data_IF_017591885739
#
_entry.id   IF_017591885739
#
_cell.length_a   1.000
_cell.length_b   1.000
_cell.length_c   1.000
_cell.angle_alpha   90.00
_cell.angle_beta   90.00
_cell.angle_gamma   90.00
#
_symmetry.space_group_name_H-M   'P 1'
#
loop_
_entity.id
_entity.type
_entity.pdbx_description
1 polymer ?
#
# COMPACT_ATOMS: atom_id res chain seq x y z
N UNK A 1 4.88 8.23 5.10
CA UNK A 1 4.21 7.27 6.33
C UNK A 1 5.61 7.50 7.18
N UNK A 2 5.78 8.01 8.66
CA UNK A 2 6.85 7.79 9.68
C UNK A 2 6.23 6.74 10.56
N UNK A 3 6.49 6.04 11.06
CA UNK A 3 6.47 4.95 11.99
C UNK A 3 7.73 4.77 13.25
N UNK A 4 7.28 5.26 14.56
CA UNK A 4 8.08 5.48 16.00
C UNK A 4 8.13 4.78 16.26
N UNK A 5 9.23 4.41 17.23
CA UNK A 5 9.26 2.78 17.95
C UNK A 5 8.43 2.07 18.74
N UNK A 6 6.90 2.73 19.15
CA UNK A 6 6.29 2.03 19.75
C UNK A 6 5.77 1.09 18.63
N UNK A 7 5.70 1.02 17.41
CA UNK A 7 5.01 0.63 16.81
C UNK A 7 5.68 -0.93 16.08
N UNK A 8 7.10 -1.09 16.40
CA UNK A 8 8.01 -2.11 16.39
C UNK A 8 8.02 -3.36 17.28
N UNK A 9 8.15 -4.51 16.91
CA UNK A 9 8.22 -5.61 17.74
C UNK A 9 9.47 -5.81 18.92
N UNK A 10 10.69 -5.53 17.82
CA UNK A 10 11.68 -5.80 18.21
C UNK A 10 12.92 -5.53 17.51
N UNK A 11 14.06 -5.06 18.36
CA UNK A 11 14.80 -4.33 18.26
C UNK A 11 14.83 -3.00 16.80
N UNK A 12 14.00 -2.50 17.27
CA UNK A 12 13.37 -1.32 16.19
C UNK A 12 13.00 -1.68 15.04
N UNK A 13 12.32 -2.72 14.66
CA UNK A 13 11.66 -3.51 13.54
C UNK A 13 10.24 -3.48 13.38
N UNK A 14 9.82 -2.64 12.62
CA UNK A 14 7.96 -2.64 12.56
C UNK A 14 7.70 -3.71 11.85
N UNK A 15 6.31 -4.22 12.60
CA UNK A 15 5.64 -4.90 12.03
C UNK A 15 4.94 -4.99 11.15
N UNK A 16 5.26 -6.24 10.26
CA UNK A 16 4.55 -6.83 9.01
C UNK A 16 2.77 -6.16 8.77
N UNK A 17 2.12 -6.05 9.89
CA UNK A 17 1.27 -5.73 9.49
C UNK A 17 0.86 -3.77 8.92
N UNK A 18 1.64 -3.01 9.89
CA UNK A 18 1.75 -1.95 9.58
C UNK A 18 2.65 -1.67 8.28
N UNK A 19 3.14 -2.28 7.81
CA UNK A 19 4.04 -2.38 6.06
C UNK A 19 2.62 -2.66 5.67
N UNK A 20 2.10 -3.99 5.59
CA UNK A 20 0.49 -4.12 5.08
C UNK A 20 -0.31 -2.94 4.27
N UNK A 21 -0.43 -2.60 5.68
CA UNK A 21 -1.69 -1.19 6.02
C UNK A 21 -1.02 -0.06 5.07
N UNK A 22 0.28 0.41 4.90
CA UNK A 22 1.26 1.11 4.60
C UNK A 22 0.34 1.21 3.28
N UNK A 23 1.31 -0.08 2.47
CA UNK A 23 1.24 -0.46 0.98
C UNK A 23 0.06 -0.69 0.40
N UNK A 24 -1.27 -1.24 1.07
CA UNK A 24 -2.46 -1.16 0.82
C UNK A 24 -3.86 0.28 0.47
N UNK A 25 -3.06 1.29 1.78
CA UNK A 25 -3.19 2.58 1.48
C UNK A 25 -2.82 3.10 0.35
N UNK A 26 -1.55 3.02 -0.01
CA UNK A 26 -0.90 4.02 -1.09
C UNK A 26 -1.50 2.98 -2.50
N UNK A 27 -2.15 1.91 -2.62
CA UNK A 27 -2.87 1.35 -3.55
C UNK A 27 -4.36 1.78 -3.62
N UNK A 28 -4.78 1.89 -2.47
CA UNK A 28 -6.30 2.48 -2.71
C UNK A 28 -6.22 3.89 -3.00
N UNK A 29 -4.82 4.85 -2.44
CA UNK A 29 -5.06 6.06 -2.68
C UNK A 29 -4.78 6.35 -4.12
N UNK A 30 -4.14 5.64 -5.55
CA UNK A 30 -3.51 5.96 -6.34
C UNK A 30 -5.06 6.20 -7.34
N UNK A 31 -5.70 4.52 -6.70
CA UNK A 31 -7.13 4.67 -7.83
C UNK A 31 -8.07 5.66 -6.88
N UNK A 32 -8.24 6.00 -6.20
CA UNK A 32 -9.19 7.06 -5.59
C UNK A 32 -9.01 8.48 -6.64
N UNK A 33 -7.40 9.06 -6.52
CA UNK A 33 -7.41 9.98 -6.94
C UNK A 33 -7.40 9.86 -8.82
N UNK A 34 -7.35 8.79 -9.44
CA UNK A 34 -7.17 8.49 -10.94
C UNK A 34 -8.97 8.70 -11.14
N UNK A 35 -9.57 8.55 -9.84
CA UNK A 35 -10.88 8.61 -10.52
C UNK A 35 -11.77 9.81 -10.07
N UNK A 36 -10.99 10.31 -9.69
CA UNK A 36 -10.92 12.18 -8.44
C UNK A 36 -12.31 11.31 -7.53
N UNK A 37 -12.37 10.58 -6.35
CA UNK A 37 -12.85 10.61 -5.86
C UNK A 37 -13.95 9.68 -5.69
N UNK A 38 -14.53 9.05 -6.96
CA UNK A 38 -15.74 8.94 -7.36
C UNK A 38 -15.68 7.20 -7.15
N UNK A 39 -15.22 7.09 -6.85
CA UNK A 39 -14.91 5.51 -6.41
C UNK A 39 -14.73 5.19 -5.16
N UNK A 40 -15.46 4.01 -5.01
CA UNK A 40 -15.07 2.95 -3.63
C UNK A 40 -14.17 1.94 -3.75
N UNK A 41 -12.77 1.81 -2.93
CA UNK A 41 -11.84 0.43 -3.16
C UNK A 41 -12.10 -0.50 -2.06
N UNK A 42 -12.54 -1.96 -2.45
CA UNK A 42 -12.15 -3.00 -1.43
C UNK A 42 -11.52 -4.07 -1.95
N UNK A 43 -10.21 -4.07 -1.29
CA UNK A 43 -9.53 -4.89 -1.89
C UNK A 43 -9.95 -6.48 -1.42
N UNK A 44 -9.39 -7.11 -2.62
CA UNK A 44 -10.09 -8.64 -2.28
C UNK A 44 -9.15 -9.56 -2.24
N UNK A 45 -8.00 -9.36 -2.31
CA UNK A 45 -6.97 -10.05 -2.11
C UNK A 45 -5.54 -8.73 -1.90
N UNK A 46 -4.83 -9.29 -1.31
CA UNK A 46 -3.10 -8.21 -0.84
C UNK A 46 -1.78 -9.44 -0.57
N UNK A 47 -1.13 -9.54 -1.43
CA UNK A 47 0.02 -10.30 -1.29
C UNK A 47 1.61 -9.05 -1.24
N UNK A 48 1.78 -9.15 -0.37
CA UNK A 48 2.93 -8.75 0.31
C UNK A 48 4.11 -9.61 0.43
N UNK A 49 5.31 -9.08 -0.01
CA UNK A 49 7.16 -9.99 -0.11
C UNK A 49 7.67 -8.24 0.49
N UNK A 50 7.98 -9.22 2.05
CA UNK A 50 9.10 -8.66 2.82
C UNK A 50 10.49 -8.55 2.38
N UNK A 51 10.79 -7.77 2.28
CA UNK A 51 12.91 -7.96 1.00
C UNK A 51 13.46 -7.39 2.16
N UNK A 52 13.22 -6.63 3.26
CA UNK A 52 14.32 -6.05 4.38
C UNK A 52 13.90 -6.02 5.37
N UNK A 53 14.27 -6.13 7.00
CA UNK A 53 13.34 -5.55 7.85
C UNK A 53 13.17 -4.27 8.05
N UNK A 54 11.97 -3.54 7.94
CA UNK A 54 11.25 -2.04 7.91
C UNK A 54 12.13 -1.50 9.85
N UNK A 55 13.12 -0.37 10.04
CA UNK A 55 12.94 -0.14 11.02
C UNK A 55 12.05 1.13 10.82
N UNK A 56 12.18 1.74 12.64
CA UNK A 56 11.38 2.68 12.70
C UNK A 56 11.57 4.02 11.98
N UNK A 57 11.21 4.94 11.37
CA UNK A 57 11.63 6.46 10.59
C UNK A 57 10.36 6.65 9.56
N UNK A 58 10.84 6.95 8.60
CA UNK A 58 9.95 7.60 7.31
C UNK A 58 9.99 6.81 6.55
N UNK A 59 9.12 6.60 5.92
CA UNK A 59 8.78 5.33 5.06
C UNK A 59 8.00 6.08 3.49
N UNK A 60 8.36 6.22 1.96
CA UNK A 60 7.49 6.67 1.32
C UNK A 60 6.88 4.77 0.57
N UNK A 61 5.90 5.06 0.54
CA UNK A 61 4.99 4.03 -0.38
C UNK A 61 4.47 4.92 -2.08
N UNK A 62 4.74 3.73 -2.99
CA UNK A 62 4.25 4.15 -3.97
C UNK A 62 3.19 2.92 -4.46
N UNK A 63 2.09 3.86 -4.67
CA UNK A 63 0.99 2.70 -5.69
C UNK A 63 1.35 3.21 -7.18
N UNK A 64 0.75 2.03 -7.77
CA UNK A 64 0.42 2.35 -9.33
C UNK A 64 -0.79 1.07 -9.62
N UNK A 65 -1.44 1.57 -10.41
CA UNK A 65 -2.87 0.80 -11.31
C UNK A 65 -1.53 -0.10 -12.37
N UNK A 66 -2.06 -0.87 -12.29
CA UNK A 66 -1.24 -2.20 -13.27
C UNK A 66 -2.52 -2.04 -14.68
N UNK A 67 -4.00 -2.59 -13.96
CA UNK A 67 -5.01 -2.68 -15.28
C UNK A 67 -5.90 -2.06 -14.22
N UNK A 68 -7.18 -1.25 -15.33
CA UNK A 68 -7.87 -0.83 -14.41
C UNK A 68 -9.30 -1.28 -15.07
N UNK A 69 -10.43 -2.13 -14.40
CA UNK A 69 -11.45 -2.19 -15.48
C UNK A 69 -12.85 -1.24 -14.94
N UNK A 70 -14.03 -1.87 -15.27
CA UNK A 70 -15.26 -1.14 -14.73
C UNK A 70 -15.59 -1.71 -13.11
N UNK A 71 -14.97 -2.81 -12.95
CA UNK A 71 -15.16 -3.37 -11.37
C UNK A 71 -13.97 -4.01 -10.54
N UNK A 72 -13.12 -3.78 -11.23
CA UNK A 72 -12.39 -4.90 -10.81
C UNK A 72 -10.75 -4.17 -11.51
N UNK A 73 -9.91 -4.09 -10.18
CA UNK A 73 -8.32 -3.15 -10.60
C UNK A 73 -7.37 -4.06 -10.24
N UNK A 74 -6.33 -3.99 -10.49
CA UNK A 74 -5.17 -4.66 -10.15
C UNK A 74 -3.96 -3.35 -9.78
N UNK A 75 -3.46 -4.04 -8.95
CA UNK A 75 -2.62 -2.50 -8.42
C UNK A 75 -1.03 -3.40 -7.60
N UNK A 76 -0.36 -2.14 -7.48
CA UNK A 76 0.82 -2.64 -7.06
C UNK A 76 1.15 -1.60 -6.03
N UNK A 77 2.35 -1.94 -5.70
CA UNK A 77 2.73 -0.62 -4.46
C UNK A 77 4.53 -1.01 -4.19
N UNK A 78 5.14 -0.35 -3.81
CA UNK A 78 6.35 -0.63 -3.30
C UNK A 78 6.48 0.49 -1.72
N UNK A 79 7.15 -0.23 -1.15
CA UNK A 79 7.31 0.61 0.20
C UNK A 79 9.37 1.13 0.22
N UNK A 80 9.53 2.05 0.11
CA UNK A 80 11.11 2.63 0.46
C UNK A 80 11.47 3.69 1.97
N UNK A 81 12.39 2.50 2.85
CA UNK A 81 12.77 3.61 3.96
C UNK A 81 13.03 4.98 3.66
N UNK A 82 13.63 5.54 3.96
CA UNK A 82 14.29 6.79 4.57
C UNK A 82 15.49 7.24 3.31
N UNK A 83 16.35 6.01 3.29
CA UNK A 83 17.19 5.99 2.67
C UNK A 83 17.35 5.36 0.89
N UNK A 84 16.06 5.48 0.87
CA UNK A 84 15.39 5.05 -0.61
C UNK A 84 15.94 3.33 -0.94
N UNK A 85 16.27 2.67 0.29
CA UNK A 85 15.70 0.99 0.27
C UNK A 85 14.72 0.50 0.04
N UNK A 86 14.52 0.27 -1.07
CA UNK A 86 13.15 -1.20 -1.27
C UNK A 86 12.57 -1.27 -0.04
N UNK A 87 11.98 -1.63 0.73
CA UNK A 87 11.57 -2.74 2.11
C UNK A 87 10.64 -3.63 1.66
N UNK A 88 9.78 -3.32 1.01
CA UNK A 88 8.45 -4.42 0.67
C UNK A 88 7.72 -4.00 -0.76
N UNK A 89 7.20 -4.95 -1.37
CA UNK A 89 6.46 -4.90 -2.28
C UNK A 89 5.22 -5.78 -2.45
N UNK A 90 4.26 -4.92 -3.10
CA UNK A 90 2.86 -5.79 -2.89
C UNK A 90 1.99 -5.47 -3.80
N UNK A 91 1.18 -6.92 -4.31
CA UNK A 91 0.09 -6.73 -5.67
C UNK A 91 -1.43 -6.70 -4.72
N UNK A 92 -2.04 -6.81 -5.41
CA UNK A 92 -3.68 -6.57 -5.03
C UNK A 92 -4.52 -6.68 -6.37
N UNK A 93 -5.59 -7.12 -6.13
CA UNK A 93 -6.76 -6.84 -7.00
C UNK A 93 -8.07 -6.11 -5.62
N UNK A 94 -8.34 -5.55 -6.36
CA UNK A 94 -9.37 -4.87 -5.64
C UNK A 94 -10.83 -5.01 -6.19
N UNK A 95 -12.01 -4.76 -5.86
CA UNK A 95 -13.21 -4.58 -6.38
C UNK A 95 -13.59 -2.56 -6.29
N UNK A 96 -13.94 -2.40 -7.21
CA UNK A 96 -14.31 -1.16 -7.35
C UNK A 96 -15.77 -0.63 -7.42
N UNK A 97 -16.27 0.10 -6.52
CA UNK A 97 -17.42 0.42 -6.86
C UNK A 97 -17.75 1.80 -6.96
N UNK A 98 -18.79 1.66 -8.07
CA UNK A 98 -18.42 3.73 -8.31
C UNK A 98 -20.17 4.30 -8.48
N UNK A 99 -19.70 5.69 -8.19
CA UNK A 99 -21.00 6.04 -7.85
C UNK A 99 -21.85 6.27 -8.93
N UNK A 100 -23.16 6.55 -9.11
CA UNK A 100 -23.79 6.54 -9.91
C UNK A 100 -24.61 7.75 -9.97
N UNK A 101 -24.75 8.53 -11.07
CA UNK A 101 -25.82 9.76 -10.91
C UNK A 101 -26.81 9.35 -11.88
#
# INVERSE_FOLDING_TARGET
>A
FRIGPEFCHSVDIVQGGFITAMLDASMAHVVIAAEHGKVRVSSIDINVSFLRPARAGGFTAVGAIVKSGRTIAFLKAELFSEKGELVATATSSAHLTREHK
#
